data_IF_116913366468
#
_entry.id   IF_116913366468
#
_cell.length_a   1.000
_cell.length_b   1.000
_cell.length_c   1.000
_cell.angle_alpha   90.00
_cell.angle_beta   90.00
_cell.angle_gamma   90.00
#
_symmetry.space_group_name_H-M   'P 1'
#
loop_
_entity.id
_entity.type
_entity.pdbx_description
1 polymer ?
#
# COMPACT_ATOMS: atom_id res chain seq x y z
N UNK A 1 7.23 1.94 -15.71
CA UNK A 1 7.40 0.92 -14.65
C UNK A 1 8.64 0.75 -13.55
N UNK A 2 8.65 0.80 -12.26
CA UNK A 2 9.78 1.15 -11.74
C UNK A 2 10.91 0.45 -11.07
N UNK A 3 10.33 -0.81 -11.22
CA UNK A 3 11.07 -2.20 -11.99
C UNK A 3 12.32 -2.63 -12.04
N UNK A 4 13.81 -2.31 -12.00
CA UNK A 4 14.96 -2.96 -13.43
C UNK A 4 14.93 -4.12 -13.75
N UNK A 5 15.24 -3.71 -14.84
CA UNK A 5 14.91 -4.76 -15.89
C UNK A 5 16.31 -5.93 -15.89
N UNK A 6 16.30 -6.88 -15.32
CA UNK A 6 17.02 -8.61 -14.75
C UNK A 6 16.77 -9.82 -14.88
N UNK A 7 17.50 -10.28 -15.26
CA UNK A 7 17.39 -11.92 -15.05
C UNK A 7 17.59 -12.64 -14.16
N UNK A 8 17.13 -13.46 -13.28
CA UNK A 8 15.69 -13.47 -13.32
C UNK A 8 14.72 -12.48 -13.15
N UNK A 9 13.84 -12.46 -14.10
CA UNK A 9 13.02 -10.78 -13.87
C UNK A 9 11.91 -11.17 -12.26
N UNK A 10 12.06 -10.31 -11.71
CA UNK A 10 10.91 -10.22 -10.66
C UNK A 10 9.82 -10.17 -10.51
N UNK A 11 9.05 -10.03 -12.29
CA UNK A 11 7.61 -10.51 -12.66
C UNK A 11 8.22 -11.62 -13.51
N UNK A 12 6.94 -12.71 -13.76
CA UNK A 12 6.88 -13.79 -14.58
C UNK A 12 4.92 -14.01 -14.85
N UNK A 13 5.18 -14.64 -15.53
CA UNK A 13 3.72 -14.48 -16.33
C UNK A 13 3.04 -15.71 -15.91
N UNK A 14 2.33 -15.84 -15.78
CA UNK A 14 1.28 -16.90 -15.32
C UNK A 14 -0.45 -17.09 -15.71
N UNK A 15 -0.83 -18.08 -15.80
CA UNK A 15 -1.95 -18.46 -16.00
C UNK A 15 -2.72 -19.17 -15.07
N UNK A 16 -3.68 -19.32 -14.26
CA UNK A 16 -4.96 -19.96 -13.08
C UNK A 16 -6.06 -20.24 -14.05
N UNK A 17 -6.15 -21.33 -14.12
CA UNK A 17 -7.68 -21.86 -14.42
C UNK A 17 -8.28 -22.52 -13.06
N UNK A 18 -9.24 -22.53 -13.02
CA UNK A 18 -10.29 -23.42 -11.91
C UNK A 18 -11.44 -23.88 -12.37
N UNK A 19 -12.08 -24.06 -11.92
CA UNK A 19 -13.46 -24.55 -12.56
C UNK A 19 -14.45 -23.86 -10.92
N UNK A 20 -14.20 -24.35 -9.74
CA UNK A 20 -14.79 -24.15 -8.85
C UNK A 20 -13.72 -23.46 -7.55
N UNK A 21 -13.44 -22.02 -7.11
CA UNK A 21 -14.43 -20.90 -7.89
C UNK A 21 -14.25 -20.93 -9.61
N UNK A 22 -15.37 -20.80 -10.10
CA UNK A 22 -14.70 -20.51 -11.83
C UNK A 22 -13.28 -18.99 -11.63
N UNK A 23 -12.39 -19.43 -12.28
CA UNK A 23 -11.16 -18.71 -12.57
C UNK A 23 -10.40 -19.26 -13.24
N UNK A 24 -10.06 -17.91 -14.16
CA UNK A 24 -9.29 -17.96 -16.12
C UNK A 24 -9.13 -16.89 -15.77
N UNK A 25 -7.37 -16.97 -15.72
CA UNK A 25 -7.05 -15.15 -15.34
C UNK A 25 -5.48 -15.62 -15.67
N UNK A 26 -4.64 -14.76 -16.84
CA UNK A 26 -3.48 -14.53 -16.71
C UNK A 26 -2.95 -13.11 -16.78
N UNK A 27 -2.07 -13.41 -16.62
CA UNK A 27 -0.92 -11.83 -16.41
C UNK A 27 0.00 -12.18 -15.91
N UNK A 28 0.72 -11.21 -15.13
CA UNK A 28 2.07 -10.91 -14.48
C UNK A 28 1.95 -11.17 -12.76
N UNK A 29 2.42 -12.22 -11.85
CA UNK A 29 2.18 -11.58 -11.03
C UNK A 29 4.30 -11.96 -10.30
N UNK A 30 4.30 -12.24 -9.36
CA UNK A 30 5.44 -11.91 -7.90
C UNK A 30 5.95 -13.36 -7.63
N UNK A 31 6.96 -13.61 -7.41
CA UNK A 31 7.16 -15.16 -6.87
C UNK A 31 6.39 -15.08 -5.13
N UNK A 32 5.69 -16.08 -4.85
CA UNK A 32 5.15 -15.79 -3.40
C UNK A 32 3.45 -15.96 -3.61
N UNK A 33 3.00 -15.20 -4.58
CA UNK A 33 1.90 -14.56 -4.95
C UNK A 33 0.71 -15.41 -5.79
N UNK A 34 -0.41 -16.11 -4.64
CA UNK A 34 -0.93 -16.75 -5.50
C UNK A 34 -2.22 -16.39 -6.52
N UNK A 35 -2.21 -15.60 -7.04
CA UNK A 35 -3.14 -14.70 -7.87
C UNK A 35 -2.13 -14.03 -8.37
N UNK A 36 -3.08 -13.22 -10.08
CA UNK A 36 -2.41 -12.31 -10.90
C UNK A 36 -2.29 -11.11 -10.28
N UNK A 37 -1.31 -10.06 -10.31
CA UNK A 37 -0.83 -8.89 -10.14
C UNK A 37 -2.04 -8.25 -10.81
N UNK A 38 -1.56 -8.14 -11.99
CA UNK A 38 -1.73 -7.22 -13.24
C UNK A 38 -1.85 -8.36 -14.77
N UNK A 39 -2.72 -8.00 -15.01
CA UNK A 39 -3.56 -8.93 -16.31
C UNK A 39 -4.74 -8.47 -16.51
N UNK A 40 -6.01 -10.07 -17.12
CA UNK A 40 -6.98 -9.81 -17.24
C UNK A 40 -7.33 -11.49 -17.22
N UNK A 41 -8.97 -11.74 -16.86
CA UNK A 41 -10.02 -12.40 -17.06
C UNK A 41 -10.52 -12.06 -18.37
N UNK A 42 -11.61 -12.99 -18.21
CA UNK A 42 -12.34 -12.92 -19.57
C UNK A 42 -13.38 -12.09 -19.89
N UNK A 43 -13.55 -11.14 -18.46
CA UNK A 43 -14.62 -9.75 -18.40
C UNK A 43 -13.80 -8.86 -17.55
N UNK A 44 -12.30 -8.90 -17.42
CA UNK A 44 -11.89 -7.34 -17.30
C UNK A 44 -10.46 -7.56 -17.26
N UNK A 45 -9.75 -6.46 -17.58
CA UNK A 45 -8.41 -6.21 -17.67
C UNK A 45 -8.14 -5.14 -16.80
N UNK A 46 -6.94 -5.05 -15.97
CA UNK A 46 -6.32 -4.50 -14.95
C UNK A 46 -5.06 -3.91 -15.30
N UNK A 47 -4.47 -2.72 -14.87
CA UNK A 47 -3.12 -2.49 -14.26
C UNK A 47 -2.69 -1.70 -13.26
N UNK A 48 -1.58 -1.70 -12.91
CA UNK A 48 -1.05 -0.91 -11.99
C UNK A 48 -0.12 0.25 -12.05
N UNK A 49 0.22 1.56 -11.06
CA UNK A 49 1.28 2.54 -11.54
C UNK A 49 1.25 2.33 -9.52
N UNK A 50 2.51 3.12 -9.72
CA UNK A 50 2.44 3.81 -8.20
C UNK A 50 1.60 5.14 -7.97
N UNK A 51 0.72 5.34 -6.48
CA UNK A 51 0.02 6.44 -6.39
C UNK A 51 1.31 7.58 -5.88
N UNK A 52 2.49 7.11 -5.54
CA UNK A 52 3.43 8.13 -4.75
C UNK A 52 3.02 8.86 -3.78
N UNK A 53 2.22 8.07 -2.80
CA UNK A 53 1.03 8.69 -1.45
C UNK A 53 2.26 8.83 -0.80
N UNK A 54 2.19 10.09 -0.16
CA UNK A 54 2.58 10.11 1.58
C UNK A 54 2.40 9.42 2.86
N UNK A 55 2.77 8.35 3.04
CA UNK A 55 1.89 6.80 3.81
C UNK A 55 2.52 7.07 4.83
N UNK A 56 4.04 7.84 5.04
CA UNK A 56 4.78 7.48 6.00
C UNK A 56 5.41 8.77 6.99
N UNK A 57 5.07 8.49 8.46
CA UNK A 57 5.82 9.39 9.26
C UNK A 57 6.79 9.04 10.50
N UNK A 58 7.86 10.01 10.32
CA UNK A 58 9.28 10.01 10.94
C UNK A 58 8.79 10.82 12.60
N UNK A 59 8.59 9.64 13.79
CA UNK A 59 8.53 10.28 14.97
C UNK A 59 9.76 10.08 15.71
N UNK A 60 10.66 11.64 16.20
CA UNK A 60 11.47 11.41 17.06
C UNK A 60 11.00 11.19 18.60
N UNK A 61 11.50 9.75 19.54
CA UNK A 61 10.97 9.87 20.87
C UNK A 61 11.91 10.08 21.66
N UNK A 62 11.36 10.33 22.73
CA UNK A 62 12.44 10.54 24.12
C UNK A 62 12.56 9.12 24.70
N UNK A 63 13.33 8.76 25.30
CA UNK A 63 13.75 7.95 26.62
C UNK A 63 13.06 8.52 27.74
N UNK A 64 12.61 7.87 28.31
CA UNK A 64 12.36 8.34 29.66
C UNK A 64 14.01 7.96 30.94
N UNK A 65 14.20 9.38 31.29
CA UNK A 65 15.42 9.58 31.94
C UNK A 65 15.61 8.41 32.53
N UNK A 66 14.29 8.05 33.60
CA UNK A 66 14.19 7.55 35.11
C UNK A 66 14.23 5.75 34.56
N UNK A 67 13.84 5.40 32.96
CA UNK A 67 13.81 3.89 33.21
C UNK A 67 14.44 3.90 31.35
N UNK A 68 15.29 3.22 31.18
CA UNK A 68 15.97 3.49 29.61
C UNK A 68 14.68 2.59 28.63
N UNK A 69 14.28 1.46 29.94
CA UNK A 69 13.14 0.97 28.80
C UNK A 69 11.73 1.22 28.76
N UNK A 70 11.30 2.78 28.85
CA UNK A 70 10.38 3.54 28.40
C UNK A 70 10.77 4.40 27.68
N UNK A 71 10.15 5.21 26.86
CA UNK A 71 9.59 6.35 26.32
C UNK A 71 8.82 7.05 26.84
N UNK A 72 9.09 8.92 26.66
CA UNK A 72 7.92 9.72 27.18
C UNK A 72 6.67 10.06 25.99
N UNK A 73 5.97 10.39 26.23
CA UNK A 73 4.72 10.49 25.62
C UNK A 73 3.67 12.00 26.31
N UNK A 74 2.79 12.43 26.09
CA UNK A 74 2.33 13.46 26.72
C UNK A 74 1.60 13.42 27.70
N UNK A 75 1.25 12.11 27.79
CA UNK A 75 0.43 11.49 29.18
C UNK A 75 0.79 10.91 29.70
N UNK A 76 2.15 10.69 29.86
CA UNK A 76 3.01 9.77 30.55
C UNK A 76 4.47 9.39 30.07
N UNK A 77 4.81 8.44 30.74
CA UNK A 77 5.74 7.25 29.97
C UNK A 77 5.52 5.66 29.70
N UNK A 78 5.38 5.03 28.74
CA UNK A 78 4.95 4.54 28.58
C UNK A 78 5.93 3.17 28.21
N UNK A 79 5.99 1.86 28.37
CA UNK A 79 7.14 1.05 27.55
C UNK A 79 7.39 0.29 26.45
N UNK A 80 8.67 0.13 25.94
CA UNK A 80 8.73 -0.33 24.25
C UNK A 80 8.00 -1.41 24.73
N UNK A 81 7.39 -2.00 23.31
CA UNK A 81 7.58 -3.19 23.25
C UNK A 81 8.81 -3.94 22.34
N UNK A 82 9.14 -5.11 22.97
CA UNK A 82 10.45 -5.29 22.08
C UNK A 82 9.77 -6.81 21.21
N UNK A 83 10.54 -7.02 20.40
CA UNK A 83 10.17 -8.33 19.78
C UNK A 83 12.09 -8.79 19.49
N UNK A 84 12.07 -10.25 19.95
CA UNK A 84 13.39 -10.39 19.51
C UNK A 84 13.37 -11.30 18.23
N UNK A 85 14.05 -10.80 17.33
CA UNK A 85 14.50 -11.41 15.77
C UNK A 85 15.48 -11.79 15.67
N UNK A 86 15.74 -13.31 14.95
CA UNK A 86 16.89 -14.40 15.41
C UNK A 86 17.09 -14.02 14.14
N UNK A 87 18.04 -13.81 13.40
CA UNK A 87 18.94 -13.75 11.99
C UNK A 87 19.87 -14.62 12.24
N UNK A 88 19.59 -15.50 11.16
CA UNK A 88 20.63 -16.76 11.05
C UNK A 88 21.63 -16.52 9.63
N UNK A 89 22.97 -16.36 9.71
CA UNK A 89 23.42 -16.11 8.22
C UNK A 89 24.04 -17.40 7.65
N UNK A 90 24.19 -18.09 6.91
CA UNK A 90 24.33 -19.13 5.71
C UNK A 90 25.88 -18.87 6.30
N UNK A 91 26.40 -20.62 6.45
CA UNK A 91 28.06 -20.11 6.64
C UNK A 91 28.63 -19.72 7.68
N UNK A 92 27.80 -19.81 8.64
CA UNK A 92 27.70 -19.04 10.00
C UNK A 92 27.47 -20.03 11.13
N UNK A 93 27.90 -20.75 12.27
CA UNK A 93 27.34 -21.53 13.01
C UNK A 93 26.83 -19.81 14.33
N UNK A 94 27.45 -18.84 14.34
CA UNK A 94 26.66 -18.04 15.54
C UNK A 94 24.65 -17.51 14.76
N UNK A 95 24.54 -17.65 15.68
CA UNK A 95 22.98 -16.45 15.46
C UNK A 95 23.00 -15.07 16.13
N UNK A 96 22.38 -14.22 15.47
CA UNK A 96 22.12 -12.78 15.65
C UNK A 96 21.19 -12.64 16.47
N UNK A 97 20.89 -11.70 17.70
CA UNK A 97 19.42 -11.88 17.81
C UNK A 97 19.02 -10.62 18.21
N UNK A 98 18.37 -9.63 17.01
CA UNK A 98 18.32 -8.12 17.41
C UNK A 98 17.00 -7.94 18.00
N UNK A 99 17.09 -6.73 18.80
CA UNK A 99 16.09 -6.44 19.66
C UNK A 99 15.42 -5.47 19.00
N UNK A 100 14.41 -5.63 18.56
CA UNK A 100 13.24 -4.20 17.66
C UNK A 100 12.78 -3.98 18.79
N UNK A 101 12.65 -2.59 19.23
CA UNK A 101 11.91 -1.67 20.14
C UNK A 101 10.78 -1.00 19.40
N UNK A 102 9.65 -1.14 19.60
CA UNK A 102 8.64 -0.40 18.94
C UNK A 102 7.94 0.37 20.13
N UNK A 103 7.52 1.58 19.96
CA UNK A 103 6.64 2.74 20.31
C UNK A 103 5.49 2.71 19.56
N UNK A 104 4.36 3.40 20.43
CA UNK A 104 2.94 3.99 19.49
C UNK A 104 3.12 4.13 17.96
N UNK A 105 4.10 4.54 17.66
CA UNK A 105 4.33 5.40 16.38
C UNK A 105 4.72 4.16 15.50
N UNK A 106 5.27 2.78 15.74
CA UNK A 106 6.16 1.79 15.31
C UNK A 106 7.10 1.54 15.33
N UNK A 107 8.14 0.96 14.64
CA UNK A 107 9.42 0.62 14.62
C UNK A 107 10.35 1.22 15.12
N UNK A 108 11.44 1.17 15.94
CA UNK A 108 12.37 2.32 16.10
C UNK A 108 13.49 1.73 15.28
N UNK A 109 13.95 3.02 14.22
CA UNK A 109 14.23 2.30 13.03
C UNK A 109 15.99 2.86 13.34
N UNK A 110 16.74 3.88 14.21
CA UNK A 110 17.64 4.32 15.28
C UNK A 110 19.07 2.91 14.77
N UNK A 111 18.89 2.12 15.19
CA UNK A 111 19.64 1.18 15.96
C UNK A 111 20.31 0.26 14.09
N UNK A 112 19.17 0.42 12.96
CA UNK A 112 19.96 0.35 11.94
C UNK A 112 19.65 1.28 10.88
N UNK A 113 19.76 2.57 11.27
CA UNK A 113 20.39 3.46 10.07
C UNK A 113 20.70 5.27 10.90
N UNK A 114 22.11 4.58 10.18
CA UNK A 114 23.04 5.35 10.71
C UNK A 114 22.93 6.76 10.56
N UNK A 115 22.11 6.71 9.34
CA UNK A 115 22.45 8.80 9.02
C UNK A 115 21.18 9.59 9.86
N UNK A 116 20.61 8.71 11.20
CA UNK A 116 19.56 9.47 11.79
C UNK A 116 20.47 10.27 13.62
N UNK A 117 21.67 9.73 13.03
CA UNK A 117 22.35 10.46 14.14
C UNK A 117 22.65 10.23 15.89
N UNK A 118 21.79 8.91 15.81
CA UNK A 118 21.61 8.61 17.40
C UNK A 118 20.03 8.97 18.32
N UNK A 119 19.56 9.85 17.60
CA UNK A 119 18.24 9.91 17.76
C UNK A 119 17.02 9.21 17.79
N UNK A 120 16.28 8.81 18.83
CA UNK A 120 14.92 7.17 18.78
C UNK A 120 14.05 7.97 17.72
N UNK A 121 14.44 7.52 16.69
CA UNK A 121 13.31 7.91 15.19
C UNK A 121 12.82 6.38 15.44
N UNK A 122 10.96 6.79 15.48
CA UNK A 122 10.36 5.60 15.24
C UNK A 122 9.53 5.86 13.79
N UNK A 123 9.06 4.74 12.96
CA UNK A 123 8.60 4.56 11.45
C UNK A 123 6.95 4.48 11.62
N UNK A 124 6.22 5.51 11.60
CA UNK A 124 4.65 5.06 11.46
C UNK A 124 4.60 5.25 9.56
N UNK A 125 4.16 4.30 9.58
CA UNK A 125 3.79 3.80 8.35
C UNK A 125 2.52 2.85 8.36
N UNK A 126 1.21 3.25 6.96
CA UNK A 126 0.39 2.70 6.98
C UNK A 126 0.16 1.02 6.77
N UNK A 127 1.85 1.06 6.03
CA UNK A 127 2.07 -0.48 5.31
C UNK A 127 2.35 -1.53 7.23
N UNK A 128 2.35 -1.03 7.85
CA UNK A 128 2.02 -1.62 9.24
C UNK A 128 0.65 -2.24 10.51
N UNK A 129 -0.06 -1.93 9.86
CA UNK A 129 -1.62 -2.10 10.10
C UNK A 129 -2.19 -2.96 9.08
N UNK A 130 -2.81 -3.98 9.70
CA UNK A 130 -3.55 -4.79 9.13
C UNK A 130 -4.14 -4.46 7.26
N UNK A 131 -3.48 -5.61 6.32
CA UNK A 131 -4.05 -5.02 5.11
C UNK A 131 -5.05 -6.34 4.30
N UNK A 132 -6.20 -5.90 3.49
CA UNK A 132 -7.10 -6.97 3.33
C UNK A 132 -6.43 -6.94 1.52
N UNK A 133 -5.41 -6.55 1.16
CA UNK A 133 -4.39 -5.92 -0.24
C UNK A 133 -4.55 -7.39 -0.99
N UNK A 134 -4.41 -8.67 -0.59
CA UNK A 134 -4.60 -9.65 -0.89
C UNK A 134 -5.81 -10.36 -1.60
N UNK A 135 -6.77 -9.49 -0.58
CA UNK A 135 -8.34 -10.34 -0.50
C UNK A 135 -8.56 -9.47 -1.82
N UNK A 136 -8.34 -7.93 -2.08
CA UNK A 136 -8.69 -6.74 -3.09
C UNK A 136 -8.37 -7.65 -4.48
N UNK A 137 -6.47 -8.39 -4.44
CA UNK A 137 -5.91 -8.71 -5.39
C UNK A 137 -6.93 -9.77 -5.94
N UNK A 138 -7.44 -11.25 -5.14
CA UNK A 138 -8.42 -12.04 -5.15
C UNK A 138 -9.54 -11.21 -6.07
N UNK A 139 -9.80 -10.93 -5.38
CA UNK A 139 -11.58 -10.45 -5.95
C UNK A 139 -11.40 -9.45 -7.37
N UNK A 140 -10.36 -8.87 -7.61
CA UNK A 140 -9.77 -8.60 -8.98
C UNK A 140 -9.70 -9.54 -10.01
N UNK A 141 -8.94 -10.78 -9.37
CA UNK A 141 -9.00 -12.34 -10.61
C UNK A 141 -10.30 -12.71 -10.51
N UNK A 142 -11.48 -12.57 -9.88
CA UNK A 142 -12.27 -13.13 -10.09
C UNK A 142 -13.67 -11.70 -10.60
N UNK A 143 -13.08 -10.71 -10.61
CA UNK A 143 -13.93 -9.93 -11.17
C UNK A 143 -14.90 -9.94 -12.56
N UNK A 144 -16.17 -9.61 -12.77
CA UNK A 144 -17.04 -10.14 -13.86
C UNK A 144 -17.06 -8.45 -14.61
N UNK A 145 -16.84 -7.26 -14.29
CA UNK A 145 -17.52 -6.04 -15.01
C UNK A 145 -16.53 -5.17 -13.85
N UNK A 146 -16.93 -3.87 -14.52
CA UNK A 146 -15.58 -2.53 -13.73
C UNK A 146 -16.46 -2.36 -12.54
N UNK A 147 -17.72 -2.63 -12.63
CA UNK A 147 -18.46 -2.61 -10.64
C UNK A 147 -17.73 -3.07 -9.58
N UNK A 148 -17.22 -4.41 -10.28
CA UNK A 148 -16.44 -5.95 -9.25
C UNK A 148 -15.17 -5.07 -8.85
N UNK A 149 -14.24 -4.80 -9.78
CA UNK A 149 -13.48 -3.94 -9.52
C UNK A 149 -12.83 -2.73 -8.61
N UNK A 150 -14.16 -1.70 -8.93
CA UNK A 150 -14.78 -0.35 -8.09
C UNK A 150 -14.43 -1.44 -6.69
N UNK A 151 -15.33 -2.24 -6.34
CA UNK A 151 -15.23 -2.91 -5.38
C UNK A 151 -13.85 -3.20 -4.63
N UNK A 152 -13.70 -4.77 -5.22
CA UNK A 152 -12.16 -4.95 -4.91
C UNK A 152 -11.13 -4.17 -4.72
N UNK A 153 -11.09 -2.49 -4.84
CA UNK A 153 -10.18 -2.05 -4.82
C UNK A 153 -10.47 -0.89 -3.61
N UNK A 154 -11.68 -0.97 -2.86
CA UNK A 154 -12.06 -0.87 -1.45
C UNK A 154 -11.27 -1.42 -0.39
N UNK A 155 -11.07 -2.85 -0.99
CA UNK A 155 -10.35 -2.81 -0.20
C UNK A 155 -8.77 -3.22 0.11
N UNK A 156 -7.73 -3.05 -1.22
CA UNK A 156 -6.90 -2.52 -1.32
C UNK A 156 -6.20 -1.16 -0.18
N UNK A 157 -5.49 -1.95 0.30
CA UNK A 157 -4.79 -0.70 1.68
C UNK A 157 -3.62 -0.25 1.54
N UNK A 158 -2.52 -1.54 0.84
CA UNK A 158 -1.09 -0.70 0.84
C UNK A 158 -0.54 -2.11 0.01
N UNK A 159 0.36 -1.34 -1.16
CA UNK A 159 0.79 -0.70 -1.38
C UNK A 159 0.20 0.55 -2.52
N UNK A 160 0.11 1.76 -1.95
CA UNK A 160 -0.79 2.84 -2.93
C UNK A 160 -1.00 2.45 -4.20
N UNK A 161 -1.91 2.56 -5.13
CA UNK A 161 -1.60 1.89 -6.66
C UNK A 161 -2.88 3.04 -7.02
N UNK A 162 -2.24 3.61 -8.35
CA UNK A 162 -3.42 3.85 -9.60
C UNK A 162 -3.65 2.59 -10.27
N UNK A 163 -5.20 2.50 -10.16
CA UNK A 163 -5.92 0.72 -10.96
C UNK A 163 -6.18 1.56 -12.03
N UNK A 164 -6.04 1.31 -13.60
CA UNK A 164 -6.73 1.25 -14.57
C UNK A 164 -6.93 0.16 -15.02
N UNK A 165 -8.44 0.04 -15.56
CA UNK A 165 -9.12 -0.97 -15.70
C UNK A 165 -10.22 -0.90 -17.16
N UNK A 166 -10.52 -1.78 -17.98
CA UNK A 166 -11.27 -1.67 -19.06
C UNK A 166 -12.29 -4.03 -18.75
N UNK A 167 -13.66 -3.73 -19.21
CA UNK A 167 -14.42 -4.24 -19.05
C UNK A 167 -15.00 -4.67 -20.41
N UNK A 168 -15.33 -5.75 -20.95
CA UNK A 168 -16.05 -6.16 -22.04
C UNK A 168 -17.42 -5.70 -22.64
N UNK A 169 -17.99 -4.96 -21.37
CA UNK A 169 -18.93 -4.09 -21.79
C UNK A 169 -18.38 -2.61 -22.74
N UNK A 170 -17.25 -2.73 -22.79
CA UNK A 170 -16.53 -1.08 -23.06
C UNK A 170 -16.57 -0.47 -22.02
N UNK A 171 -16.66 -0.32 -20.86
CA UNK A 171 -16.42 0.25 -19.40
C UNK A 171 -15.42 0.64 -19.14
N UNK A 172 -14.64 1.40 -19.05
CA UNK A 172 -13.09 1.60 -18.90
C UNK A 172 -13.20 2.62 -17.68
N UNK A 173 -12.09 2.48 -16.86
CA UNK A 173 -11.56 3.75 -15.66
C UNK A 173 -10.15 3.73 -14.97
N UNK A 174 -10.19 4.88 -13.64
CA UNK A 174 -9.15 4.70 -13.29
C UNK A 174 -9.61 4.91 -11.75
N UNK A 175 -9.08 4.81 -10.62
CA UNK A 175 -9.59 4.38 -9.27
C UNK A 175 -7.90 4.40 -8.40
N UNK A 176 -8.04 5.29 -7.29
CA UNK A 176 -6.82 5.18 -6.27
C UNK A 176 -7.26 4.19 -5.36
N UNK A 177 -6.22 3.06 -5.16
CA UNK A 177 -6.10 2.25 -4.24
C UNK A 177 -5.02 2.57 -3.17
N UNK A 178 -5.59 2.52 -1.86
CA UNK A 178 -5.03 2.47 -0.54
C UNK A 178 -5.29 3.34 0.24
N UNK A 179 -4.98 3.03 1.93
CA UNK A 179 -5.26 4.06 2.95
C UNK A 179 -4.03 5.28 2.90
N UNK A 180 -4.44 5.91 2.44
CA UNK A 180 -4.14 7.52 2.98
C UNK A 180 -3.77 7.55 4.76
N UNK A 181 -3.16 8.61 5.22
CA UNK A 181 -3.00 8.72 6.56
C UNK A 181 -3.85 10.23 6.75
N UNK A 182 -4.18 10.12 7.88
CA UNK A 182 -5.14 11.38 8.44
C UNK A 182 -4.62 12.06 9.27
N UNK A 183 -3.31 13.13 8.65
CA UNK A 183 -2.82 14.21 9.63
C UNK A 183 -3.68 15.54 10.15
N UNK A 184 -3.39 15.63 11.93
CA UNK A 184 -4.44 16.27 12.12
C UNK A 184 -4.34 18.04 11.68
N UNK A 185 -5.20 18.60 11.71
CA UNK A 185 -5.71 19.86 11.00
C UNK A 185 -4.61 20.95 10.87
N UNK A 186 -3.62 20.90 11.56
CA UNK A 186 -2.23 22.13 11.07
C UNK A 186 -1.76 21.60 9.64
N UNK A 187 -2.31 22.63 8.96
CA UNK A 187 -2.01 21.92 7.55
C UNK A 187 -0.72 22.69 6.90
N UNK A 188 0.43 22.51 8.08
CA UNK A 188 1.59 22.98 7.44
C UNK A 188 2.47 21.42 7.11
N UNK A 189 3.22 22.17 5.42
CA UNK A 189 3.09 20.80 4.95
C UNK A 189 4.42 20.35 5.60
N UNK A 190 4.43 18.12 5.71
CA UNK A 190 4.89 18.11 6.84
C UNK A 190 6.49 18.58 6.72
N UNK A 191 7.11 18.59 7.91
CA UNK A 191 8.42 19.48 8.03
C UNK A 191 9.28 18.34 7.08
N UNK A 192 10.01 18.76 6.26
CA UNK A 192 11.26 17.83 5.79
C UNK A 192 12.71 17.46 6.65
N UNK A 193 12.26 17.65 7.53
CA UNK A 193 12.79 17.06 9.00
C UNK A 193 11.50 16.15 10.01
N UNK A 194 12.10 15.22 10.30
CA UNK A 194 11.18 14.56 11.49
C UNK A 194 10.84 15.66 12.72
N UNK A 195 9.40 15.35 13.02
CA UNK A 195 8.74 16.02 14.10
C UNK A 195 9.18 16.01 15.19
N UNK A 196 9.92 16.47 16.49
CA UNK A 196 9.90 16.05 17.49
C UNK A 196 8.53 15.70 18.60
N UNK A 197 8.55 14.07 18.72
CA UNK A 197 7.39 13.77 19.76
C UNK A 197 7.63 14.25 20.80
N UNK A 198 7.00 15.10 21.45
CA UNK A 198 6.81 15.85 22.77
C UNK A 198 6.52 16.87 22.57
N UNK A 199 6.10 18.11 21.70
CA UNK A 199 5.45 18.97 21.30
C UNK A 199 4.12 19.02 21.11
N UNK A 200 3.22 18.87 21.72
CA UNK A 200 1.69 18.56 21.48
C UNK A 200 1.46 19.37 20.97
N UNK A 201 1.42 19.46 19.51
CA UNK A 201 0.41 20.68 18.71
C UNK A 201 -0.16 19.41 17.87
N UNK A 202 -1.38 19.11 18.01
CA UNK A 202 -2.23 17.85 17.09
C UNK A 202 -2.46 16.58 17.50
N UNK A 203 -1.76 15.63 18.49
CA UNK A 203 -1.67 14.46 18.12
C UNK A 203 -3.00 13.79 18.77
N UNK A 204 -4.45 13.63 17.39
CA UNK A 204 -5.11 13.03 17.66
C UNK A 204 -4.58 11.79 17.21
N UNK A 205 -5.21 10.73 17.61
CA UNK A 205 -4.87 9.28 16.93
C UNK A 205 -4.87 9.49 15.25
N UNK A 206 -3.85 8.69 14.75
CA UNK A 206 -3.79 8.74 13.27
C UNK A 206 -4.88 7.54 13.09
N UNK A 207 -6.23 8.19 12.63
CA UNK A 207 -6.66 6.90 12.35
C UNK A 207 -6.21 7.01 10.57
N UNK A 208 -5.31 5.67 10.36
CA UNK A 208 -6.29 5.30 8.90
C UNK A 208 -7.29 5.21 8.55
N UNK A 209 -8.19 5.80 8.43
CA UNK A 209 -9.51 5.20 7.16
C UNK A 209 -9.16 4.96 6.29
N UNK A 210 -9.78 3.60 5.22
CA UNK A 210 -9.64 3.57 4.11
C UNK A 210 -10.38 4.57 3.20
N UNK A 211 -9.45 5.63 2.66
CA UNK A 211 -9.76 6.98 2.31
C UNK A 211 -9.99 6.89 0.88
N UNK A 212 -10.02 5.77 0.03
CA UNK A 212 -10.69 5.88 -1.38
C UNK A 212 -12.58 6.40 -1.70
N UNK A 213 -13.23 6.71 0.13
CA UNK A 213 -14.32 6.77 -0.38
C UNK A 213 -14.62 8.16 0.38
N UNK A 214 -13.83 9.00 0.40
CA UNK A 214 -14.10 10.12 0.89
C UNK A 214 -13.52 11.07 -0.64
N UNK A 215 -12.29 10.97 -1.31
CA UNK A 215 -12.17 11.65 -2.69
C UNK A 215 -13.22 11.19 -3.35
N UNK A 216 -13.61 9.44 -3.75
CA UNK A 216 -15.09 9.35 -3.91
C UNK A 216 -16.19 9.77 -3.86
N UNK A 217 -16.28 10.56 -2.79
CA UNK A 217 -17.84 10.72 -1.85
C UNK A 217 -18.22 12.05 -2.53
N UNK A 218 -17.62 12.86 -3.17
CA UNK A 218 -17.88 13.50 -4.21
C UNK A 218 -17.92 13.21 -5.76
N UNK A 219 -18.84 11.95 -6.14
CA UNK A 219 -19.26 11.61 -7.10
C UNK A 219 -17.70 10.96 -7.84
N UNK A 220 -17.18 9.75 -8.09
CA UNK A 220 -16.15 9.73 -9.25
C UNK A 220 -17.01 10.29 -10.58
N UNK A 221 -15.95 11.30 -11.01
CA UNK A 221 -15.85 11.38 -12.08
C UNK A 221 -14.44 10.48 -12.83
N UNK A 222 -15.50 9.38 -12.77
CA UNK A 222 -15.01 8.12 -13.24
C UNK A 222 -14.99 8.71 -15.04
N UNK A 223 -14.15 9.27 -15.70
CA UNK A 223 -13.73 9.65 -16.71
C UNK A 223 -14.81 8.25 -18.01
N UNK A 224 -15.77 8.44 -17.95
CA UNK A 224 -16.28 7.21 -18.86
C UNK A 224 -16.74 8.25 -20.33
N UNK A 225 -15.84 7.60 -20.20
CA UNK A 225 -16.22 7.55 -22.21
C UNK A 225 -16.91 6.38 -22.60
N UNK A 226 -17.93 6.90 -23.42
CA UNK A 226 -18.89 5.41 -24.18
C UNK A 226 -18.28 5.58 -25.89
N UNK A 227 -17.28 4.99 -26.07
CA UNK A 227 -17.20 4.60 -27.74
C UNK A 227 -18.36 4.65 -28.75
N UNK A 228 -18.68 5.50 -29.28
CA UNK A 228 -19.52 6.02 -30.08
C UNK A 228 -19.17 5.02 -31.40
N UNK A 229 -19.71 3.70 -31.88
CA UNK A 229 -19.76 3.07 -32.42
C UNK A 229 -19.99 3.79 -33.86
N UNK A 230 -19.08 4.99 -34.06
CA UNK A 230 -19.20 5.19 -35.84
C UNK A 230 -19.20 4.05 -36.72
N UNK A 231 -20.07 4.02 -37.61
CA UNK A 231 -20.07 3.12 -38.63
C UNK A 231 -19.86 4.39 -39.90
N UNK A 232 -18.71 3.96 -40.64
CA UNK A 232 -18.38 4.39 -41.16
C UNK A 232 -19.42 4.38 -42.42
N UNK A 233 -19.42 5.35 -43.34
CA UNK A 233 -20.17 5.52 -44.52
C UNK A 233 -19.24 4.64 -45.74
N UNK A 234 -19.90 3.65 -46.31
CA UNK A 234 -19.43 2.83 -47.05
C UNK A 234 -18.81 3.81 -48.41
N UNK A 235 -17.95 4.56 -49.08
CA UNK A 235 -18.20 4.82 -50.06
C UNK A 235 -18.23 4.09 -51.26
N UNK A 236 -19.14 4.01 -52.04
CA UNK A 236 -19.55 3.91 -53.11
C UNK A 236 -18.81 4.48 -54.29
N UNK A 237 -18.08 3.08 -54.58
CA UNK A 237 -17.07 3.50 -56.13
C UNK A 237 -18.57 3.34 -57.53
N UNK A 238 -18.48 4.39 -58.32
CA UNK A 238 -18.50 4.26 -59.80
C UNK A 238 -17.69 4.58 -59.99
#
# INVERSE_FOLDING_TARGET
MHLSLRAPSLWYLMALHAEEPALDVVGMTLPGAPFIIAGHNRAVAWGYTNAMVDDADFFIERVDPADSTRYLTPDGSLPFQVYPETLRVRGRDSVTVMHVRWTRHGPVLTPVVSALGGELVALRWAGHDPSRTAHAILALNLATGADDVLRAVQDFDDPHQNVVFADTAGRFGYVMGGRVPLRGVDRRPPPSRPSRAGRASGTGPVSCRSSCTRACSTRPRAMWSRRTTGRSPARSAT
#
